data_IF_282909048881
#
_entry.id   IF_282909048881
#
_cell.length_a   1.000
_cell.length_b   1.000
_cell.length_c   1.000
_cell.angle_alpha   90.00
_cell.angle_beta   90.00
_cell.angle_gamma   90.00
#
_symmetry.space_group_name_H-M   'P 1'
#
loop_
_entity.id
_entity.type
_entity.pdbx_description
1 polymer ?
#
# COMPACT_ATOMS: atom_id res chain seq x y z
N UNK A 1 -8.19 11.13 -5.06
CA UNK A 1 -7.18 11.65 -3.69
C UNK A 1 -7.30 9.90 -3.19
N UNK A 2 -6.54 9.28 -3.52
CA UNK A 2 -5.53 7.90 -2.93
C UNK A 2 -4.49 8.16 -1.88
N UNK A 3 -4.07 7.42 -1.11
CA UNK A 3 -2.87 7.48 -0.21
C UNK A 3 -2.65 5.92 0.33
N UNK A 4 -1.32 5.10 0.02
CA UNK A 4 -1.10 4.21 0.57
C UNK A 4 0.24 4.49 1.24
N UNK A 5 0.09 3.99 2.64
CA UNK A 5 1.08 3.47 3.51
C UNK A 5 1.34 2.05 3.94
N UNK A 6 2.57 2.24 3.83
CA UNK A 6 3.40 0.63 4.03
C UNK A 6 4.47 0.43 4.99
N UNK A 7 4.29 -0.32 5.86
CA UNK A 7 5.10 -0.34 6.92
C UNK A 7 5.61 -1.89 6.60
N UNK A 8 7.22 -2.14 7.17
CA UNK A 8 7.73 -3.50 6.68
C UNK A 8 8.94 -3.31 8.02
N UNK A 9 9.42 -4.71 8.13
CA UNK A 9 10.62 -4.63 8.81
C UNK A 9 11.71 -4.93 7.81
N UNK A 10 11.50 -4.83 6.62
CA UNK A 10 12.94 -5.08 5.43
C UNK A 10 13.21 -3.56 5.52
N UNK A 11 14.86 -3.75 5.67
CA UNK A 11 15.43 -2.70 5.49
C UNK A 11 15.37 -2.13 3.57
N UNK A 12 14.86 -0.98 3.20
CA UNK A 12 14.13 -0.82 1.96
C UNK A 12 15.44 0.34 1.37
N UNK A 13 16.59 0.19 0.44
CA UNK A 13 17.29 1.02 -0.51
C UNK A 13 16.08 2.22 -1.18
N UNK A 14 16.86 2.98 -1.25
CA UNK A 14 16.28 4.26 -2.45
C UNK A 14 15.63 3.30 -3.95
N UNK A 15 16.59 2.67 -4.33
CA UNK A 15 16.28 1.83 -5.90
C UNK A 15 14.92 1.23 -5.69
N UNK A 16 14.90 0.42 -4.56
CA UNK A 16 13.70 -0.62 -4.01
C UNK A 16 12.76 0.32 -3.81
N UNK A 17 12.77 1.55 -3.07
CA UNK A 17 11.83 2.04 -2.95
C UNK A 17 11.26 3.29 -3.50
N UNK A 18 11.77 3.41 -4.71
CA UNK A 18 11.35 3.66 -6.35
C UNK A 18 10.73 3.27 -6.80
N UNK A 19 11.08 1.73 -7.06
CA UNK A 19 10.32 1.05 -8.11
C UNK A 19 8.96 0.64 -7.30
N UNK A 20 8.81 0.12 -5.49
CA UNK A 20 7.60 -0.10 -5.21
C UNK A 20 6.80 1.10 -5.42
N UNK A 21 7.11 2.68 -5.03
CA UNK A 21 6.46 3.65 -5.87
C UNK A 21 6.03 3.82 -6.65
N UNK A 22 6.86 3.87 -7.59
CA UNK A 22 6.69 3.46 -9.29
C UNK A 22 5.47 2.77 -9.67
N UNK A 23 5.90 1.64 -8.98
CA UNK A 23 4.77 0.06 -9.08
C UNK A 23 3.26 0.35 -8.95
N UNK A 24 3.44 0.83 -7.57
CA UNK A 24 1.76 1.51 -6.87
C UNK A 24 1.20 2.82 -7.48
N UNK A 25 2.18 3.11 -7.84
CA UNK A 25 1.25 5.00 -9.35
C UNK A 25 1.20 4.37 -10.53
N UNK A 26 1.09 3.33 -10.72
CA UNK A 26 0.20 2.08 -12.09
C UNK A 26 -0.51 1.44 -11.45
N UNK A 27 -0.66 0.79 -10.20
CA UNK A 27 -1.61 0.15 -9.52
C UNK A 27 -2.77 0.81 -9.15
N UNK A 28 -2.53 1.79 -8.63
CA UNK A 28 -3.30 2.69 -8.31
C UNK A 28 -4.92 2.75 -9.19
N UNK A 29 -4.83 2.84 -10.81
CA UNK A 29 -5.60 2.74 -11.44
C UNK A 29 -6.49 1.46 -11.49
N UNK A 30 -5.81 0.15 -10.85
CA UNK A 30 -7.09 -0.50 -10.86
C UNK A 30 -8.37 -0.14 -9.41
N UNK A 31 -8.13 0.74 -8.80
CA UNK A 31 -9.17 0.90 -8.48
C UNK A 31 -10.10 2.50 -9.10
N UNK A 32 -11.31 1.91 -9.27
CA UNK A 32 -11.90 2.81 -9.83
C UNK A 32 -11.69 4.88 -9.50
N UNK A 33 -11.28 5.45 -10.60
CA UNK A 33 -11.56 6.71 -10.51
C UNK A 33 -10.43 7.39 -9.79
N UNK A 34 -9.16 6.47 -9.20
CA UNK A 34 -7.98 6.85 -8.67
C UNK A 34 -6.93 7.14 -9.34
N UNK A 35 -5.76 8.07 -9.29
CA UNK A 35 -5.11 8.00 -10.46
C UNK A 35 -3.65 8.35 -9.41
N UNK A 36 -2.19 8.09 -10.45
CA UNK A 36 -0.77 8.20 -9.88
C UNK A 36 -0.88 10.20 -8.98
N UNK A 37 -1.46 11.11 -10.36
CA UNK A 37 -1.33 12.72 -9.67
C UNK A 37 -2.08 12.95 -8.41
N UNK A 38 -3.02 12.09 -8.00
CA UNK A 38 -3.68 12.17 -7.02
C UNK A 38 -2.88 11.68 -5.77
N UNK A 39 -2.18 10.26 -6.15
CA UNK A 39 -1.56 9.23 -5.16
C UNK A 39 -0.39 9.70 -3.76
N UNK A 40 -0.25 9.75 -2.58
CA UNK A 40 0.41 9.81 -1.71
C UNK A 40 0.69 8.16 -1.29
N UNK A 41 2.18 8.09 -1.92
CA UNK A 41 3.00 7.17 -0.49
C UNK A 41 3.89 7.05 0.39
N UNK A 42 3.69 6.30 1.66
CA UNK A 42 4.85 6.76 2.86
C UNK A 42 5.53 4.93 2.39
N UNK A 43 6.10 4.95 2.95
CA UNK A 43 7.67 4.06 3.31
C UNK A 43 7.77 3.95 4.43
N UNK A 44 7.84 3.13 5.41
CA UNK A 44 8.09 3.11 6.54
C UNK A 44 8.92 1.84 6.68
N UNK A 45 10.54 1.51 6.51
CA UNK A 45 10.82 0.11 6.63
C UNK A 45 11.60 0.16 8.12
N UNK A 46 12.44 -0.95 8.45
CA UNK A 46 12.92 -1.26 9.39
C UNK A 46 12.62 -1.49 10.79
N UNK A 47 10.97 -1.77 10.34
CA UNK A 47 10.14 -1.66 11.82
C UNK A 47 10.11 -2.62 12.32
N UNK A 48 9.93 -2.57 14.01
CA UNK A 48 9.75 -3.70 14.97
C UNK A 48 8.32 -4.36 14.70
N UNK A 49 8.23 -5.16 13.81
CA UNK A 49 7.34 -6.11 13.88
C UNK A 49 7.07 -7.37 13.80
N UNK A 50 6.05 -8.49 14.56
CA UNK A 50 6.08 -9.56 14.68
C UNK A 50 4.63 -10.05 13.97
N UNK A 51 4.44 -11.00 13.20
CA UNK A 51 3.48 -11.48 12.50
C UNK A 51 3.14 -12.93 13.36
N UNK A 52 2.55 -13.66 14.20
CA UNK A 52 2.09 -15.00 14.74
C UNK A 52 3.36 -14.67 16.13
N UNK A 53 3.71 -13.84 16.09
CA UNK A 53 4.60 -13.81 17.47
C UNK A 53 6.42 -14.59 17.00
N UNK A 54 6.42 -13.58 15.46
CA UNK A 54 7.79 -14.07 15.07
C UNK A 54 7.99 -13.12 14.05
N UNK A 55 9.42 -13.02 14.16
CA UNK A 55 9.97 -11.68 13.35
C UNK A 55 10.63 -12.38 12.62
N UNK A 56 11.08 -13.79 12.52
CA UNK A 56 12.35 -14.31 11.32
C UNK A 56 12.29 -14.06 10.08
N UNK A 57 11.09 -13.81 9.15
CA UNK A 57 10.95 -13.34 8.23
C UNK A 57 10.39 -12.06 7.77
N UNK A 58 10.70 -12.27 6.24
CA UNK A 58 9.89 -10.38 5.92
C UNK A 58 8.49 -10.21 6.15
N UNK A 59 8.35 -9.23 6.56
CA UNK A 59 6.81 -8.82 6.87
C UNK A 59 6.10 -7.72 6.55
N UNK A 60 4.79 -7.26 6.35
CA UNK A 60 4.84 -6.29 5.63
C UNK A 60 3.31 -5.41 6.15
N UNK A 61 2.88 -4.76 6.63
CA UNK A 61 1.27 -3.94 6.52
C UNK A 61 1.28 -3.07 5.41
N UNK A 62 0.19 -2.71 4.59
CA UNK A 62 -0.28 -2.24 3.77
C UNK A 62 -1.51 -1.23 3.78
N UNK A 63 -1.62 0.04 3.98
CA UNK A 63 -3.05 0.66 4.05
C UNK A 63 -3.68 1.23 2.88
N UNK A 64 -3.92 0.98 1.97
CA UNK A 64 -4.59 1.64 0.95
C UNK A 64 -6.29 2.66 1.57
N UNK A 65 -5.67 3.86 1.35
CA UNK A 65 -7.13 4.82 1.74
C UNK A 65 -7.27 5.85 0.53
N UNK A 66 -8.69 5.71 0.11
CA UNK A 66 -9.29 6.75 -0.88
C UNK A 66 -10.31 7.46 -0.39
N UNK A 67 -9.97 8.59 -0.10
CA UNK A 67 -11.86 9.60 -0.22
C UNK A 67 -12.76 9.18 -1.37
N UNK A 68 -14.07 8.78 -0.22
CA UNK A 68 -15.26 8.32 -1.46
C UNK A 68 -15.82 7.29 0.26
N UNK A 69 -17.11 6.90 -0.23
CA UNK A 69 -18.25 6.10 0.74
C UNK A 69 -17.80 4.65 0.70
N UNK A 70 -17.14 4.52 -0.01
CA UNK A 70 -16.37 2.39 -0.23
C UNK A 70 -15.84 2.10 -1.63
N UNK A 71 -15.62 0.99 -1.38
CA UNK A 71 -14.04 0.73 -2.18
C UNK A 71 -14.83 -0.56 -2.93
N UNK A 72 -14.67 -0.34 -4.23
CA UNK A 72 -15.16 -1.23 -4.90
C UNK A 72 -14.38 -3.49 -4.71
N UNK A 73 -15.09 -4.04 -4.07
CA UNK A 73 -14.61 -5.23 -3.79
C UNK A 73 -13.66 -6.11 -4.93
N UNK A 74 -14.22 -5.92 -6.03
CA UNK A 74 -13.66 -6.85 -7.24
C UNK A 74 -12.02 -5.93 -7.58
N UNK A 75 -12.24 -4.80 -7.55
CA UNK A 75 -11.09 -4.13 -7.38
C UNK A 75 -10.08 -3.70 -6.55
N UNK A 76 -10.49 -3.83 -5.06
CA UNK A 76 -9.84 -4.20 -3.91
C UNK A 76 -9.10 -5.66 -4.13
N UNK A 77 -9.57 -6.54 -4.71
CA UNK A 77 -9.24 -7.93 -4.79
C UNK A 77 -7.75 -7.98 -5.66
N UNK A 78 -7.93 -7.26 -6.70
CA UNK A 78 -6.92 -7.03 -7.97
C UNK A 78 -5.94 -6.13 -7.38
N UNK A 79 -6.37 -5.12 -6.65
CA UNK A 79 -5.20 -4.51 -6.14
C UNK A 79 -4.32 -5.18 -5.05
N UNK A 80 -5.14 -6.17 -4.26
CA UNK A 80 -4.51 -7.04 -3.31
C UNK A 80 -3.29 -7.77 -3.95
N UNK A 81 -3.50 -8.67 -5.22
CA UNK A 81 -2.59 -9.13 -5.80
C UNK A 81 -1.58 -9.11 -6.09
N UNK A 82 -1.86 -7.58 -7.32
CA UNK A 82 -0.82 -6.89 -7.68
C UNK A 82 0.11 -6.33 -6.31
N UNK A 83 -0.39 -5.83 -5.03
CA UNK A 83 0.66 -5.63 -3.75
C UNK A 83 1.24 -6.61 -3.29
N UNK A 84 0.64 -7.75 -3.52
CA UNK A 84 1.58 -8.78 -2.62
C UNK A 84 2.76 -9.83 -3.61
N UNK A 85 1.77 -9.42 -5.08
CA UNK A 85 2.95 -10.20 -6.05
C UNK A 85 4.53 -8.74 -5.91
N UNK A 86 4.03 -7.60 -5.81
CA UNK A 86 4.90 -6.47 -5.89
C UNK A 86 6.12 -6.29 -4.67
N UNK A 87 5.36 -7.10 -3.63
CA UNK A 87 6.29 -7.05 -2.22
C UNK A 87 7.20 -8.24 -2.21
N UNK A 88 6.51 -9.64 -3.04
CA UNK A 88 7.47 -10.90 -2.86
C UNK A 88 8.50 -10.43 -3.54
N UNK A 89 8.66 -9.98 -4.83
CA UNK A 89 9.62 -9.03 -5.90
C UNK A 89 10.80 -8.33 -5.25
N UNK A 90 10.16 -7.32 -4.66
CA UNK A 90 10.79 -6.29 -4.45
C UNK A 90 11.64 -6.52 -2.99
N UNK A 91 10.76 -7.08 -2.22
CA UNK A 91 10.98 -7.19 -0.70
C UNK A 91 11.27 -8.57 0.31
N UNK A 92 10.71 -9.44 -0.51
CA UNK A 92 11.02 -10.68 -0.42
C UNK A 92 9.66 -10.75 0.01
N UNK A 93 9.00 -10.58 0.76
CA UNK A 93 7.58 -10.84 1.47
C UNK A 93 6.56 -11.74 0.99
N UNK A 94 6.25 -13.00 1.64
CA UNK A 94 5.42 -14.53 1.43
C UNK A 94 4.22 -13.32 1.46
N UNK A 95 3.62 -13.65 0.31
CA UNK A 95 2.05 -13.24 0.23
C UNK A 95 1.02 -13.75 1.81
N UNK A 96 1.63 -14.48 2.43
CA UNK A 96 0.75 -15.06 3.78
C UNK A 96 1.22 -13.92 4.95
N UNK A 97 2.34 -13.40 4.39
CA UNK A 97 3.00 -12.63 5.75
C UNK A 97 2.90 -11.25 5.24
N UNK A 98 1.73 -10.80 4.50
CA UNK A 98 1.75 -9.51 4.16
C UNK A 98 0.01 -9.41 4.69
N UNK A 99 -0.56 -8.25 5.26
CA UNK A 99 -1.56 -7.86 5.26
C UNK A 99 -1.87 -6.46 4.58
N UNK A 100 -3.26 -6.43 3.84
CA UNK A 100 -3.32 -5.52 3.08
C UNK A 100 -4.91 -4.45 3.42
N UNK A 101 -5.16 -3.55 4.26
CA UNK A 101 -6.13 -3.29 5.14
C UNK A 101 -6.19 -1.67 3.58
N UNK A 102 -7.68 -1.91 3.61
CA UNK A 102 -8.49 -0.72 2.31
C UNK A 102 -9.48 0.15 3.42
N UNK A 103 -9.21 1.41 3.17
CA UNK A 103 -10.40 2.43 4.08
C UNK A 103 -10.99 3.48 3.01
N UNK A 104 -11.70 3.80 3.10
CA UNK A 104 -12.51 4.09 2.81
C UNK A 104 -13.25 5.66 3.45
N UNK A 105 -12.88 7.20 3.11
CA UNK A 105 -13.18 8.27 4.04
C UNK A 105 -14.08 8.89 2.98
N UNK A 106 -14.86 9.75 3.88
CA UNK A 106 -16.10 10.83 3.35
C UNK A 106 -15.65 11.83 3.22
N UNK A 107 -14.38 11.83 4.32
CA UNK A 107 -14.19 13.55 4.47
C UNK A 107 -12.43 13.63 4.00
N UNK A 108 -11.93 14.17 3.12
CA UNK A 108 -10.58 13.87 2.90
C UNK A 108 -10.25 15.83 2.80
N UNK A 109 -9.03 16.04 3.26
CA UNK A 109 -8.40 17.04 3.33
C UNK A 109 -7.36 17.10 2.27
N UNK A 110 -6.93 18.44 1.64
CA UNK A 110 -6.07 18.62 0.39
C UNK A 110 -6.79 20.38 -0.24
N UNK A 111 -5.32 21.07 0.10
CA UNK A 111 -5.08 22.31 -0.60
C UNK A 111 -5.53 22.93 0.34
N UNK A 112 -6.26 23.28 1.43
CA UNK A 112 -7.07 24.23 2.72
C UNK A 112 -8.09 24.09 2.46
N UNK A 113 -8.64 22.80 1.69
CA UNK A 113 -10.02 22.77 1.69
C UNK A 113 -10.53 21.13 1.92
N UNK A 114 -11.86 20.84 2.57
CA UNK A 114 -12.33 19.32 2.15
C UNK A 114 -13.43 18.58 1.33
N UNK A 115 -13.28 17.62 1.27
CA UNK A 115 -13.92 17.54 -0.05
C UNK A 115 -14.80 15.64 0.51
#
# INVERSE_FOLDING_TARGET
MPCIQIKTNVKVNEETAEAIKSQLGKDIALLPEKTEDWLMVTLEDSCRMWFRGDASHPLAIVEVKVFGAQIDSAASEKMTQAVCKLFQKELGVDPKDIYIRYLASPDWGWNNTNF
#
